data_IF_693025187669
#
_entry.id   IF_693025187669
#
_cell.length_a   1.000
_cell.length_b   1.000
_cell.length_c   1.000
_cell.angle_alpha   90.00
_cell.angle_beta   90.00
_cell.angle_gamma   90.00
#
_symmetry.space_group_name_H-M   'P 1'
#
loop_
_entity.id
_entity.type
_entity.pdbx_description
1 polymer ?
#
# COMPACT_ATOMS: atom_id res chain seq x y z
N UNK A 1 14.15 10.77 30.60
CA UNK A 1 14.54 11.62 29.46
C UNK A 1 13.83 10.26 28.24
N UNK A 2 14.01 8.99 28.61
CA UNK A 2 13.49 8.08 27.36
C UNK A 2 12.03 8.63 26.84
N UNK A 3 11.41 8.94 28.16
CA UNK A 3 10.07 9.08 27.84
C UNK A 3 10.02 10.18 26.78
N UNK A 4 10.17 11.62 27.15
CA UNK A 4 10.63 12.32 26.03
C UNK A 4 11.04 12.50 24.86
N UNK A 5 11.76 12.00 24.30
CA UNK A 5 12.41 11.26 23.31
C UNK A 5 11.14 10.57 22.35
N UNK A 6 10.45 9.25 23.45
CA UNK A 6 9.56 9.20 22.32
C UNK A 6 8.52 9.96 22.29
N UNK A 7 7.89 11.01 23.11
CA UNK A 7 7.26 12.14 22.79
C UNK A 7 7.52 13.10 21.65
N UNK A 8 8.64 13.40 21.01
CA UNK A 8 8.98 14.25 20.08
C UNK A 8 8.76 13.21 19.18
N UNK A 9 9.20 11.84 18.73
CA UNK A 9 8.76 10.55 18.28
C UNK A 9 6.99 10.81 17.85
N UNK A 10 6.58 11.52 18.82
CA UNK A 10 4.79 11.28 18.42
C UNK A 10 4.61 12.99 17.57
N UNK A 11 5.33 13.74 18.31
CA UNK A 11 5.34 15.12 17.55
C UNK A 11 5.53 15.06 15.63
N UNK A 12 6.08 14.69 15.36
CA UNK A 12 7.16 14.05 14.25
C UNK A 12 6.03 13.17 13.63
N UNK A 13 5.50 12.21 14.13
CA UNK A 13 4.42 10.83 13.60
C UNK A 13 3.30 12.03 13.64
N UNK A 14 2.45 13.19 14.22
CA UNK A 14 1.57 13.75 13.97
C UNK A 14 2.21 14.87 12.63
N UNK A 15 3.16 15.05 12.90
CA UNK A 15 3.39 15.98 10.94
C UNK A 15 3.49 14.68 10.03
N UNK A 16 3.97 13.72 10.00
CA UNK A 16 3.77 12.93 8.98
C UNK A 16 2.16 12.22 8.78
N UNK A 17 1.81 11.75 9.70
CA UNK A 17 0.23 11.48 9.82
C UNK A 17 -0.54 12.43 9.00
N UNK A 18 -0.04 14.02 9.15
CA UNK A 18 -0.82 15.10 8.58
C UNK A 18 -0.26 15.24 7.15
N UNK A 19 0.90 14.80 6.99
CA UNK A 19 1.82 15.27 5.89
C UNK A 19 0.98 13.69 5.05
N UNK A 20 0.64 12.77 5.46
CA UNK A 20 0.07 11.49 4.75
C UNK A 20 -1.32 11.63 4.69
N UNK A 21 -2.60 12.29 5.42
CA UNK A 21 -3.91 12.66 5.45
C UNK A 21 -3.85 13.89 4.14
N UNK A 22 -3.02 14.97 4.22
CA UNK A 22 -2.72 15.56 3.09
C UNK A 22 -2.38 14.91 1.98
N UNK A 23 -1.47 14.51 1.51
CA UNK A 23 -1.09 13.63 0.91
C UNK A 23 -2.24 13.05 -0.10
N UNK A 24 -2.63 12.03 0.91
CA UNK A 24 -4.23 11.45 0.22
C UNK A 24 -5.64 11.90 0.44
N UNK A 25 -5.53 13.50 0.62
CA UNK A 25 -6.51 14.04 0.40
C UNK A 25 -5.94 15.00 -0.99
N UNK A 26 -5.00 15.24 -1.40
CA UNK A 26 -4.17 15.60 -2.92
C UNK A 26 -4.49 14.94 -3.90
N UNK A 27 -3.96 13.42 -3.36
CA UNK A 27 -4.16 12.09 -4.79
C UNK A 27 -5.84 12.03 -4.87
N UNK A 28 -7.11 12.18 -4.00
CA UNK A 28 -8.10 11.74 -4.09
C UNK A 28 -8.38 13.52 -4.86
N UNK A 29 -8.11 14.30 -4.23
CA UNK A 29 -8.95 15.36 -5.02
C UNK A 29 -9.04 15.54 -6.59
N UNK A 30 -8.31 15.12 -7.64
CA UNK A 30 -8.64 15.16 -8.58
C UNK A 30 -8.83 14.26 -9.64
N UNK A 31 -9.35 12.92 -8.76
CA UNK A 31 -9.90 11.71 -9.35
C UNK A 31 -11.85 12.08 -9.02
N UNK A 32 -12.03 12.85 -8.36
CA UNK A 32 -13.33 13.31 -8.18
C UNK A 32 -13.58 15.01 -9.20
N UNK A 33 -12.47 15.47 -10.11
CA UNK A 33 -12.90 16.47 -11.38
C UNK A 33 -12.83 16.26 -12.60
N UNK A 34 -11.98 14.66 -12.67
CA UNK A 34 -11.70 13.81 -13.98
C UNK A 34 -12.87 13.60 -14.60
N UNK A 35 -14.34 13.37 -14.09
CA UNK A 35 -15.59 12.61 -14.61
C UNK A 35 -16.10 13.80 -15.07
N UNK A 36 -15.63 15.03 -15.38
CA UNK A 36 -16.13 16.44 -15.79
C UNK A 36 -15.84 17.26 -16.77
N UNK A 37 -15.31 16.68 -17.16
CA UNK A 37 -14.16 17.77 -18.52
C UNK A 37 -14.22 16.70 -19.63
N UNK A 38 -15.02 15.88 -20.76
CA UNK A 38 -14.21 15.93 -22.28
C UNK A 38 -15.60 16.23 -22.92
N UNK A 39 -14.91 17.81 -23.43
CA UNK A 39 -15.86 18.08 -24.50
C UNK A 39 -14.89 17.44 -25.60
N UNK A 40 -16.25 17.08 -26.66
CA UNK A 40 -16.00 16.87 -27.92
C UNK A 40 -17.27 17.48 -28.70
N UNK A 41 -17.05 18.32 -29.71
CA UNK A 41 -17.64 18.73 -30.21
C UNK A 41 -17.96 18.11 -31.31
N UNK A 42 -19.94 17.79 -31.29
CA UNK A 42 -20.69 17.37 -32.53
C UNK A 42 -21.99 18.15 -31.87
N UNK A 43 -22.77 19.03 -32.51
CA UNK A 43 -23.94 19.89 -32.84
C UNK A 43 -24.97 18.68 -33.83
N UNK A 44 -26.06 18.47 -33.41
CA UNK A 44 -27.12 18.19 -33.91
C UNK A 44 -27.54 17.02 -33.81
N UNK A 45 -28.04 16.75 -33.03
CA UNK A 45 -29.47 16.17 -32.54
C UNK A 45 -30.41 16.28 -31.35
N UNK A 46 -31.50 16.59 -31.25
CA UNK A 46 -32.59 17.16 -30.39
C UNK A 46 -33.38 16.05 -29.28
N UNK A 47 -33.48 16.86 -28.03
CA UNK A 47 -34.41 16.72 -27.19
C UNK A 47 -34.22 14.98 -26.69
N UNK A 48 -33.49 14.78 -25.68
CA UNK A 48 -34.70 14.15 -23.99
C UNK A 48 -33.41 13.49 -23.24
N UNK A 49 -32.66 13.95 -22.52
CA UNK A 49 -32.40 13.68 -21.67
C UNK A 49 -31.92 14.80 -20.27
N UNK A 50 -32.45 15.11 -19.78
CA UNK A 50 -32.43 15.70 -18.49
C UNK A 50 -32.46 15.80 -17.31
N UNK A 51 -33.36 13.82 -17.19
CA UNK A 51 -33.66 13.17 -16.05
C UNK A 51 -33.20 12.33 -15.48
N UNK A 52 -31.60 12.11 -16.24
CA UNK A 52 -31.42 10.47 -16.01
C UNK A 52 -30.14 10.38 -15.10
N UNK A 53 -29.36 11.51 -15.04
CA UNK A 53 -28.02 11.42 -14.07
C UNK A 53 -28.48 11.78 -12.39
N UNK A 54 -29.04 12.36 -12.04
CA UNK A 54 -29.33 12.63 -10.57
C UNK A 54 -29.92 11.86 -9.48
N UNK A 55 -31.02 11.28 -10.70
CA UNK A 55 -32.07 10.11 -10.07
C UNK A 55 -30.93 8.53 -9.79
N UNK A 56 -29.99 8.20 -9.81
CA UNK A 56 -28.80 7.55 -10.05
C UNK A 56 -28.63 7.28 -8.65
N UNK A 57 -27.87 8.00 -8.04
CA UNK A 57 -26.76 8.29 -6.52
C UNK A 57 -27.54 8.29 -5.33
N UNK A 58 -29.01 8.57 -5.68
CA UNK A 58 -30.25 9.01 -4.55
C UNK A 58 -31.17 7.63 -4.26
N UNK A 59 -31.16 7.14 -4.99
CA UNK A 59 -32.78 6.02 -5.22
C UNK A 59 -31.86 4.27 -4.68
N UNK A 60 -30.35 4.15 -4.31
CA UNK A 60 -29.89 2.89 -3.58
C UNK A 60 -29.53 2.93 -2.69
N UNK A 61 -29.91 4.45 -2.21
CA UNK A 61 -29.51 4.33 -0.75
C UNK A 61 -31.08 4.50 0.13
N UNK A 62 -31.98 5.45 -0.65
CA UNK A 62 -33.44 5.79 -0.24
C UNK A 62 -33.92 4.75 0.03
N UNK A 63 -34.27 3.09 -0.71
CA UNK A 63 -35.33 2.32 -0.61
C UNK A 63 -34.84 1.24 0.14
N UNK A 64 -33.90 1.44 0.89
CA UNK A 64 -33.45 0.38 2.21
C UNK A 64 -33.51 0.97 3.43
N UNK A 65 -33.80 2.48 3.42
CA UNK A 65 -34.28 3.43 4.85
C UNK A 65 -35.03 3.79 4.42
N UNK A 66 -36.34 2.84 4.42
CA UNK A 66 -37.47 3.28 4.86
C UNK A 66 -37.81 4.38 5.77
N UNK A 67 -38.45 5.45 5.94
CA UNK A 67 -38.65 6.24 7.00
C UNK A 67 -39.61 5.38 8.16
N UNK A 68 -38.72 5.04 9.36
CA UNK A 68 -39.32 4.16 10.68
C UNK A 68 -40.85 5.10 10.69
N UNK A 69 -41.76 4.69 9.99
CA UNK A 69 -43.29 4.93 11.14
C UNK A 69 -43.03 3.95 12.33
N UNK A 70 -43.60 4.75 13.55
CA UNK A 70 -43.23 3.97 14.49
C UNK A 70 -44.36 3.35 14.88
N UNK A 71 -44.73 2.25 13.92
CA UNK A 71 -45.75 1.25 14.16
C UNK A 71 -45.58 -0.14 14.38
N UNK A 72 -45.41 -0.86 15.47
CA UNK A 72 -45.54 -1.99 15.49
C UNK A 72 -44.28 -2.32 15.42
N UNK A 73 -43.54 -3.04 16.42
CA UNK A 73 -42.32 -3.52 16.82
C UNK A 73 -43.00 -4.89 16.64
N UNK A 74 -43.27 -5.66 16.08
CA UNK A 74 -43.51 -7.41 15.81
C UNK A 74 -42.09 -7.52 15.82
N UNK A 75 -41.83 -8.65 17.10
CA UNK A 75 -40.82 -9.37 17.70
C UNK A 75 -40.33 -10.35 16.15
N UNK A 76 -40.40 -10.21 14.95
CA UNK A 76 -39.52 -11.18 13.78
C UNK A 76 -39.04 -10.86 13.17
N UNK A 77 -38.61 -9.29 12.83
CA UNK A 77 -37.87 -8.91 11.54
C UNK A 77 -36.19 -9.49 12.06
N UNK A 78 -35.73 -10.89 11.93
CA UNK A 78 -34.49 -11.22 11.68
C UNK A 78 -33.98 -10.30 10.92
N UNK A 79 -33.13 -9.39 11.32
CA UNK A 79 -32.05 -8.73 10.48
C UNK A 79 -30.84 -9.78 9.18
N UNK A 80 -30.80 -9.83 8.14
CA UNK A 80 -30.22 -10.70 7.34
C UNK A 80 -28.50 -10.90 8.43
N UNK A 81 -28.60 -11.59 8.61
CA UNK A 81 -27.19 -11.91 9.46
C UNK A 81 -27.21 -12.44 10.69
N UNK A 82 -28.09 -12.84 11.46
CA UNK A 82 -27.86 -13.46 13.03
C UNK A 82 -27.83 -14.78 13.09
N UNK A 83 -27.88 -15.95 12.17
CA UNK A 83 -27.16 -16.81 12.27
C UNK A 83 -25.96 -16.98 13.16
N UNK A 84 -26.07 -17.89 14.35
CA UNK A 84 -24.60 -18.36 14.95
C UNK A 84 -23.39 -18.83 14.10
N UNK A 85 -23.50 -18.52 12.89
CA UNK A 85 -22.51 -19.44 12.20
C UNK A 85 -22.23 -18.31 11.05
N UNK A 86 -20.95 -18.27 10.45
CA UNK A 86 -20.21 -17.10 9.29
C UNK A 86 -20.93 -18.30 7.73
N UNK A 87 -21.15 -19.45 7.85
CA UNK A 87 -21.63 -20.14 6.66
C UNK A 87 -22.71 -20.10 5.98
N UNK A 88 -22.59 -19.90 4.89
CA UNK A 88 -23.75 -19.77 3.83
C UNK A 88 -24.97 -21.33 4.23
N UNK A 89 -25.97 -20.97 3.88
CA UNK A 89 -27.27 -21.92 3.63
C UNK A 89 -26.75 -23.32 2.66
N UNK A 90 -26.18 -22.65 2.24
CA UNK A 90 -25.44 -24.13 0.95
C UNK A 90 -24.21 -24.74 1.50
N UNK A 91 -23.46 -24.29 2.69
CA UNK A 91 -22.85 -25.11 3.60
C UNK A 91 -23.04 -26.07 4.04
N UNK A 92 -22.37 -27.17 4.49
CA UNK A 92 -22.50 -28.68 5.09
C UNK A 92 -22.22 -27.77 7.17
N UNK A 93 -21.56 -26.98 6.76
CA UNK A 93 -21.37 -25.77 8.43
C UNK A 93 -22.57 -25.20 8.40
N UNK A 94 -23.74 -25.43 7.78
CA UNK A 94 -25.11 -24.30 8.83
C UNK A 94 -25.60 -25.61 9.53
N UNK A 95 -25.79 -25.07 10.42
CA UNK A 95 -26.59 -25.89 11.91
C UNK A 95 -28.03 -25.07 11.77
N UNK A 96 -28.65 -24.09 11.20
CA UNK A 96 -29.95 -24.09 11.19
C UNK A 96 -30.82 -24.42 10.78
N UNK A 97 -31.88 -24.78 11.20
CA UNK A 97 -33.07 -25.27 10.47
C UNK A 97 -33.14 -24.15 9.24
N UNK A 98 -33.09 -24.65 8.24
CA UNK A 98 -33.50 -23.76 7.31
C UNK A 98 -34.77 -23.73 7.27
N UNK A 99 -35.61 -22.86 7.44
CA UNK A 99 -37.45 -22.38 7.05
C UNK A 99 -37.06 -22.71 5.41
N UNK A 100 -37.04 -24.21 4.84
CA UNK A 100 -36.85 -24.67 3.64
C UNK A 100 -38.20 -24.42 3.28
N UNK A 101 -39.46 -24.15 4.05
CA UNK A 101 -40.86 -22.97 3.34
C UNK A 101 -40.60 -21.37 3.31
N UNK A 102 -40.19 -20.70 4.28
CA UNK A 102 -39.78 -19.22 4.20
C UNK A 102 -38.70 -19.34 3.36
N UNK A 103 -37.82 -20.33 2.59
CA UNK A 103 -36.67 -19.77 1.44
C UNK A 103 -37.28 -19.77 0.30
N UNK A 104 -38.37 -20.72 0.12
CA UNK A 104 -38.92 -21.40 -0.91
C UNK A 104 -39.97 -20.56 -1.64
N UNK A 105 -40.81 -19.63 -0.35
CA UNK A 105 -41.76 -18.66 -0.14
C UNK A 105 -41.21 -17.29 -0.95
N UNK A 106 -39.64 -17.01 -0.47
CA UNK A 106 -39.18 -15.85 -1.14
C UNK A 106 -38.49 -15.79 -2.58
N UNK A 107 -37.97 -17.09 -2.74
CA UNK A 107 -37.38 -17.50 -3.72
C UNK A 107 -38.30 -17.36 -5.20
N UNK A 108 -39.65 -18.11 -4.67
CA UNK A 108 -40.63 -18.40 -6.00
C UNK A 108 -40.35 -19.81 -6.38
N UNK A 109 -41.13 -20.29 -7.25
CA UNK A 109 -41.38 -21.75 -7.71
C UNK A 109 -39.98 -22.21 -9.17
N UNK A 110 -39.81 -20.40 -9.96
CA UNK A 110 -39.05 -20.72 -10.40
C UNK A 110 -37.69 -20.88 -10.11
N UNK A 111 -36.98 -20.60 -8.25
CA UNK A 111 -35.91 -20.82 -7.97
C UNK A 111 -35.80 -22.57 -7.27
N UNK A 112 -36.74 -23.47 -8.09
CA UNK A 112 -36.21 -24.69 -7.39
C UNK A 112 -34.73 -25.44 -8.04
N UNK A 113 -34.13 -25.52 -9.09
CA UNK A 113 -32.71 -25.49 -8.83
C UNK A 113 -31.77 -25.09 -8.11
N UNK A 114 -32.13 -23.51 -7.54
CA UNK A 114 -31.07 -23.07 -6.58
C UNK A 114 -31.47 -23.92 -5.57
N UNK A 115 -32.57 -23.70 -4.72
CA UNK A 115 -32.89 -25.41 -3.53
C UNK A 115 -32.43 -26.09 -3.57
N UNK A 116 -32.39 -26.85 -4.55
CA UNK A 116 -31.45 -28.02 -5.04
C UNK A 116 -30.53 -27.84 -4.66
N UNK A 117 -29.88 -27.21 -5.34
CA UNK A 117 -27.79 -26.55 -5.17
C UNK A 117 -27.99 -26.87 -3.66
N UNK A 118 -28.16 -25.79 -3.00
CA UNK A 118 -28.34 -26.08 -1.58
C UNK A 118 -28.52 -26.78 -0.53
N UNK A 119 -29.97 -28.22 -1.18
CA UNK A 119 -29.98 -29.09 -0.41
C UNK A 119 -28.69 -30.00 -0.67
N UNK A 120 -28.08 -30.12 -1.92
CA UNK A 120 -27.05 -30.63 -2.19
C UNK A 120 -25.40 -30.15 -1.39
N UNK A 121 -25.70 -29.08 -0.67
CA UNK A 121 -24.38 -28.42 -0.16
C UNK A 121 -23.48 -27.43 -1.35
N UNK A 122 -23.71 -27.39 -2.38
CA UNK A 122 -23.44 -26.85 -3.34
C UNK A 122 -23.43 -25.51 -3.43
N UNK A 123 -22.29 -24.27 -3.59
CA UNK A 123 -22.12 -23.26 -3.58
C UNK A 123 -23.21 -22.69 -4.89
N UNK A 124 -23.88 -21.95 -4.93
CA UNK A 124 -24.38 -21.90 -6.24
C UNK A 124 -23.75 -20.29 -7.34
N UNK A 125 -22.84 -19.89 -6.16
CA UNK A 125 -22.35 -18.92 -6.92
C UNK A 125 -20.49 -18.84 -7.59
N UNK A 126 -20.38 -20.55 -7.53
CA UNK A 126 -18.77 -21.24 -7.86
C UNK A 126 -18.22 -21.75 -6.82
N UNK A 127 -16.47 -21.53 -6.86
CA UNK A 127 -16.12 -22.49 -5.84
C UNK A 127 -15.53 -21.45 -4.82
N UNK A 128 -14.76 -22.02 -4.22
CA UNK A 128 -13.77 -21.65 -2.83
C UNK A 128 -12.42 -21.85 -3.21
N UNK A 129 -11.44 -21.07 -3.44
CA UNK A 129 -10.68 -21.09 -3.34
C UNK A 129 -9.69 -21.24 -2.21
N UNK A 130 -8.44 -21.44 -2.33
CA UNK A 130 -7.36 -21.08 -1.41
C UNK A 130 -7.53 -19.93 -0.65
N UNK A 131 -7.13 -19.08 0.60
CA UNK A 131 -7.63 -17.64 0.73
C UNK A 131 -8.46 -17.10 0.97
N UNK A 132 -9.86 -18.04 0.82
CA UNK A 132 -11.26 -17.42 0.41
C UNK A 132 -11.54 -16.69 0.35
N UNK A 133 -11.05 -16.84 -1.26
CA UNK A 133 -11.24 -16.59 -2.48
C UNK A 133 -12.54 -16.83 -3.56
N UNK A 134 -13.45 -16.45 -3.52
CA UNK A 134 -14.45 -17.29 -4.53
C UNK A 134 -14.51 -17.18 -5.56
N UNK A 135 -13.83 -18.34 -6.55
CA UNK A 135 -13.71 -18.83 -8.61
C UNK A 135 -15.54 -18.43 -8.66
N UNK A 136 -15.73 -17.45 -9.49
CA UNK A 136 -17.21 -17.53 -10.36
C UNK A 136 -17.05 -18.36 -11.27
N UNK A 137 -17.32 -19.33 -11.18
CA UNK A 137 -17.60 -20.91 -12.00
C UNK A 137 -18.60 -20.54 -12.98
N UNK A 138 -18.42 -21.54 -14.14
CA UNK A 138 -19.51 -21.18 -14.92
C UNK A 138 -20.87 -21.64 -14.21
N UNK A 139 -21.91 -21.11 -14.32
CA UNK A 139 -22.89 -21.38 -13.97
C UNK A 139 -23.82 -22.46 -14.73
N UNK A 140 -23.78 -23.49 -13.91
CA UNK A 140 -24.67 -25.05 -14.29
C UNK A 140 -26.22 -24.52 -15.52
N UNK A 141 -26.22 -24.65 -16.09
CA UNK A 141 -27.42 -24.86 -17.10
C UNK A 141 -28.94 -24.64 -15.86
N UNK A 142 -29.31 -25.10 -15.22
CA UNK A 142 -30.50 -25.52 -14.53
C UNK A 142 -30.02 -23.79 -13.45
N UNK A 143 -29.21 -22.84 -13.60
CA UNK A 143 -29.00 -21.96 -12.47
C UNK A 143 -29.20 -20.74 -13.39
N UNK A 144 -28.70 -20.44 -14.95
CA UNK A 144 -28.68 -19.77 -15.97
C UNK A 144 -29.86 -18.56 -15.77
N UNK A 145 -29.56 -17.19 -15.53
CA UNK A 145 -30.70 -16.13 -15.32
C UNK A 145 -31.46 -16.39 -13.69
N UNK A 146 -30.97 -17.04 -12.96
CA UNK A 146 -30.96 -16.98 -11.62
C UNK A 146 -29.89 -16.56 -10.77
N UNK A 147 -28.73 -16.93 -11.02
CA UNK A 147 -27.11 -16.66 -10.77
C UNK A 147 -26.24 -15.88 -11.56
N UNK A 148 -25.64 -14.74 -11.42
CA UNK A 148 -25.01 -14.24 -12.18
C UNK A 148 -23.85 -14.72 -12.32
N UNK A 149 -23.74 -15.03 -14.00
CA UNK A 149 -22.39 -15.56 -14.56
C UNK A 149 -20.57 -14.63 -14.44
N UNK A 150 -20.14 -15.27 -15.12
CA UNK A 150 -18.42 -14.97 -14.48
C UNK A 150 -18.66 -13.44 -15.56
N UNK A 151 -18.18 -13.01 -14.94
CA UNK A 151 -17.80 -11.66 -15.49
C UNK A 151 -16.31 -11.43 -16.04
N UNK A 152 -15.61 -10.35 -17.01
CA UNK A 152 -14.24 -9.98 -17.00
C UNK A 152 -13.57 -9.14 -15.82
N UNK A 153 -14.78 -8.41 -15.28
CA UNK A 153 -14.23 -7.74 -13.97
C UNK A 153 -14.12 -8.46 -12.88
N UNK A 154 -15.13 -9.50 -12.07
CA UNK A 154 -14.53 -10.87 -11.50
C UNK A 154 -13.51 -11.97 -11.79
N UNK A 155 -13.20 -11.77 -13.08
CA UNK A 155 -11.95 -12.41 -13.19
C UNK A 155 -10.53 -11.86 -12.88
N UNK A 156 -10.61 -10.05 -13.14
CA UNK A 156 -9.51 -9.42 -12.56
C UNK A 156 -9.65 -9.07 -11.19
N UNK A 157 -10.62 -9.38 -10.40
CA UNK A 157 -10.93 -9.01 -9.20
C UNK A 157 -10.54 -10.72 -8.20
N UNK A 158 -10.38 -11.79 -9.05
CA UNK A 158 -9.90 -12.68 -8.48
C UNK A 158 -8.40 -12.61 -8.37
N UNK A 159 -7.89 -11.94 -9.55
CA UNK A 159 -6.59 -12.08 -9.84
C UNK A 159 -5.49 -10.93 -8.48
N UNK A 160 -6.86 -9.86 -8.41
CA UNK A 160 -6.28 -9.01 -7.59
C UNK A 160 -6.18 -9.53 -5.85
N UNK A 161 -6.90 -10.37 -5.20
CA UNK A 161 -7.54 -10.81 -4.53
C UNK A 161 -6.23 -11.74 -3.88
N UNK A 162 -5.55 -12.26 -4.72
CA UNK A 162 -3.94 -12.90 -4.53
C UNK A 162 -2.84 -12.04 -5.13
N UNK A 163 -3.15 -10.94 -4.82
CA UNK A 163 -1.51 -10.05 -4.60
C UNK A 163 -0.97 -9.67 -3.50
N UNK A 164 -1.94 -10.15 -2.11
CA UNK A 164 -1.56 -9.99 -0.81
C UNK A 164 -0.65 -11.46 -0.29
N UNK A 165 -0.95 -12.01 -1.08
CA UNK A 165 -0.45 -13.28 -0.36
C UNK A 165 1.13 -13.66 -1.39
N UNK A 166 0.98 -13.43 -2.91
CA UNK A 166 1.93 -13.72 -3.55
C UNK A 166 3.25 -12.52 -2.86
N UNK A 167 2.89 -11.19 -2.88
CA UNK A 167 3.81 -10.38 -2.01
C UNK A 167 3.95 -10.80 -0.97
N UNK A 168 3.49 -11.30 -0.05
CA UNK A 168 3.58 -12.12 1.33
C UNK A 168 4.82 -13.35 1.11
N UNK A 169 4.53 -14.20 0.38
CA UNK A 169 5.51 -15.40 -0.34
C UNK A 169 6.65 -14.32 -0.25
N UNK A 170 6.47 -13.30 -1.40
CA UNK A 170 7.99 -12.82 -2.07
C UNK A 170 9.01 -12.29 -0.58
N UNK A 171 8.00 -11.54 0.09
CA UNK A 171 8.82 -11.81 1.74
C UNK A 171 9.27 -12.36 2.30
N UNK A 172 8.34 -13.69 2.34
CA UNK A 172 9.57 -14.50 3.03
C UNK A 172 10.40 -15.37 2.48
N UNK A 173 10.54 -15.48 0.92
CA UNK A 173 11.42 -16.10 0.53
C UNK A 173 12.48 -14.81 0.32
N UNK A 174 12.73 -13.37 0.40
CA UNK A 174 13.18 -12.26 0.76
C UNK A 174 14.32 -12.36 1.94
N UNK A 175 13.33 -12.72 3.26
CA UNK A 175 13.46 -12.90 4.65
C UNK A 175 14.83 -14.38 4.55
N UNK A 176 14.59 -15.23 3.84
CA UNK A 176 15.08 -16.77 3.93
C UNK A 176 16.50 -16.58 3.14
N UNK A 177 16.01 -15.88 2.11
CA UNK A 177 17.73 -16.04 1.17
C UNK A 177 18.55 -14.18 1.97
N UNK A 178 18.25 -12.93 2.41
CA UNK A 178 18.88 -12.04 2.88
C UNK A 178 18.77 -12.03 4.08
N UNK A 179 17.99 -12.49 4.65
CA UNK A 179 17.68 -12.72 6.40
C UNK A 179 18.11 -11.13 6.99
N UNK A 180 17.48 -10.04 6.32
CA UNK A 180 18.09 -9.06 6.78
C UNK A 180 17.12 -8.47 8.39
N UNK A 181 17.42 -7.87 8.89
CA UNK A 181 16.39 -7.04 9.83
C UNK A 181 14.94 -6.23 9.36
N UNK A 182 15.18 -5.63 8.40
CA UNK A 182 13.84 -4.90 7.34
C UNK A 182 13.01 -6.25 7.12
N UNK A 183 13.26 -7.14 6.57
CA UNK A 183 12.41 -8.03 5.89
C UNK A 183 11.91 -9.26 7.38
N UNK A 184 12.47 -9.32 8.56
CA UNK A 184 12.04 -9.57 9.34
C UNK A 184 11.53 -8.76 9.94
N UNK A 185 11.37 -7.61 10.30
CA UNK A 185 10.13 -6.73 10.32
C UNK A 185 9.17 -6.69 9.82
N UNK A 186 8.93 -6.74 8.62
CA UNK A 186 7.94 -6.96 7.53
C UNK A 186 6.92 -8.41 8.26
N UNK A 187 7.51 -9.31 8.06
CA UNK A 187 7.13 -10.48 8.09
C UNK A 187 6.38 -10.76 9.40
N UNK A 188 6.89 -10.14 10.58
CA UNK A 188 6.79 -10.17 11.37
C UNK A 188 5.28 -8.78 11.84
N UNK A 189 5.37 -7.96 11.21
CA UNK A 189 4.18 -7.26 11.09
C UNK A 189 3.12 -7.96 11.03
N UNK A 190 3.29 -8.50 9.29
CA UNK A 190 1.93 -9.40 8.70
C UNK A 190 1.77 -10.69 9.50
N UNK A 191 2.53 -11.53 10.47
CA UNK A 191 2.42 -12.28 11.27
C UNK A 191 1.45 -11.60 12.30
N UNK A 192 1.97 -10.45 12.85
CA UNK A 192 1.09 -9.44 13.91
C UNK A 192 -0.10 -9.36 13.55
N UNK A 193 -0.38 -9.00 12.18
CA UNK A 193 -1.57 -8.45 11.36
C UNK A 193 -2.80 -9.82 11.01
N UNK A 194 -2.25 -10.84 10.97
CA UNK A 194 -2.89 -12.07 10.67
C UNK A 194 -3.61 -12.50 12.46
N UNK A 195 -2.54 -12.87 12.67
CA UNK A 195 -3.26 -13.02 14.53
C UNK A 195 -4.15 -11.96 14.82
N UNK A 196 -3.83 -10.94 14.96
CA UNK A 196 -4.67 -9.87 15.18
C UNK A 196 -6.13 -9.91 14.70
N UNK A 197 -6.25 -10.27 13.33
CA UNK A 197 -7.22 -10.04 12.21
C UNK A 197 -8.10 -11.33 12.22
N UNK A 198 -7.65 -12.40 12.46
CA UNK A 198 -8.26 -13.96 12.62
C UNK A 198 -8.57 -14.28 13.63
N UNK A 199 -7.82 -13.97 14.76
CA UNK A 199 -7.38 -14.86 16.18
C UNK A 199 -8.46 -13.80 17.01
N UNK A 200 -8.47 -12.62 16.83
CA UNK A 200 -9.25 -11.60 17.64
C UNK A 200 -10.24 -10.58 17.11
N UNK A 201 -9.90 -9.99 16.06
CA UNK A 201 -11.23 -9.76 15.53
C UNK A 201 -12.71 -10.31 14.85
N UNK A 202 -11.97 -10.75 14.62
CA UNK A 202 -12.87 -12.13 13.70
C UNK A 202 -13.96 -12.85 14.77
N UNK A 203 -13.46 -13.26 15.55
CA UNK A 203 -13.77 -13.98 16.97
C UNK A 203 -14.94 -13.25 17.78
N UNK A 204 -14.97 -11.49 17.74
CA UNK A 204 -15.39 -10.58 18.35
C UNK A 204 -16.91 -10.59 17.57
N UNK A 205 -16.13 -10.44 16.31
CA UNK A 205 -17.24 -9.37 15.47
C UNK A 205 -18.57 -10.58 14.66
N UNK A 206 -18.26 -11.95 14.09
CA UNK A 206 -18.83 -13.07 13.88
C UNK A 206 -19.42 -12.27 12.11
N UNK A 207 -19.46 -11.46 11.53
CA UNK A 207 -20.47 -11.20 10.79
C UNK A 207 -20.23 -12.13 9.57
N UNK A 208 -21.44 -12.60 8.99
CA UNK A 208 -21.10 -13.52 7.95
C UNK A 208 -21.33 -12.78 6.10
N UNK A 209 -20.56 -13.34 5.04
CA UNK A 209 -20.41 -12.82 4.14
C UNK A 209 -21.50 -12.30 3.33
N UNK A 210 -21.46 -11.26 2.22
CA UNK A 210 -22.68 -11.04 1.32
C UNK A 210 -23.16 -12.30 0.98
N UNK A 211 -24.35 -12.60 0.93
CA UNK A 211 -24.97 -13.95 -0.05
C UNK A 211 -25.76 -14.98 0.75
N UNK A 212 -24.97 -15.02 1.68
CA UNK A 212 -24.95 -16.56 2.78
C UNK A 212 -26.49 -16.88 3.29
N UNK A 213 -27.06 -15.85 2.75
CA UNK A 213 -28.72 -16.01 3.12
C UNK A 213 -29.70 -16.01 1.84
N UNK A 214 -28.86 -15.67 0.57
CA UNK A 214 -29.84 -15.68 -0.56
C UNK A 214 -30.35 -14.08 -0.18
N UNK A 215 -29.50 -13.53 0.13
CA UNK A 215 -30.12 -12.19 -0.11
C UNK A 215 -29.96 -11.09 -0.65
N UNK A 216 -28.80 -11.10 -1.50
CA UNK A 216 -28.11 -10.15 -2.38
C UNK A 216 -28.27 -10.57 -3.82
N UNK A 217 -28.70 -9.79 -4.34
CA UNK A 217 -29.01 -9.55 -5.99
C UNK A 217 -28.43 -8.75 -6.72
N UNK A 218 -27.69 -8.64 -7.82
CA UNK A 218 -27.07 -8.15 -9.03
C UNK A 218 -28.20 -6.94 -9.58
N UNK A 219 -28.04 -5.58 -10.56
CA UNK A 219 -28.78 -4.83 -11.18
C UNK A 219 -29.51 -5.68 -12.21
N UNK A 220 -29.32 -6.85 -12.36
CA UNK A 220 -30.00 -7.81 -13.00
C UNK A 220 -31.48 -8.91 -12.54
N UNK A 221 -31.09 -8.61 -11.12
CA UNK A 221 -32.32 -8.83 -9.89
C UNK A 221 -31.55 -10.32 -9.92
N UNK A 222 -30.30 -10.74 -10.42
CA UNK A 222 -29.77 -12.38 -10.13
C UNK A 222 -29.13 -12.27 -8.93
N UNK A 223 -28.72 -13.63 -8.02
CA UNK A 223 -28.41 -14.09 -7.06
C UNK A 223 -26.53 -13.79 -7.17
N UNK A 224 -26.24 -13.16 -6.35
CA UNK A 224 -24.82 -13.02 -5.85
C UNK A 224 -24.36 -13.32 -4.68
N UNK A 225 -23.02 -13.83 -4.36
CA UNK A 225 -22.61 -13.80 -3.11
C UNK A 225 -21.13 -14.44 -2.80
N UNK A 226 -20.86 -15.19 -1.72
CA UNK A 226 -19.40 -15.79 -1.50
C UNK A 226 -20.04 -17.12 -1.23
N UNK A 227 -18.63 -17.84 -1.69
CA UNK A 227 -18.62 -19.49 -1.84
C UNK A 227 -17.63 -19.35 -0.34
N UNK A 228 -17.22 -18.65 0.31
CA UNK A 228 -16.12 -18.75 1.62
C UNK A 228 -17.06 -18.65 2.84
N UNK A 229 -16.92 -19.92 3.28
CA UNK A 229 -17.56 -20.50 4.63
C UNK A 229 -17.06 -19.48 5.75
N UNK A 230 -16.17 -18.62 5.78
CA UNK A 230 -15.45 -17.74 7.04
C UNK A 230 -16.05 -16.91 7.34
N UNK A 231 -15.99 -16.81 8.43
CA UNK A 231 -16.97 -14.68 8.68
C UNK A 231 -15.67 -13.82 7.94
N UNK A 232 -16.77 -13.11 7.86
CA UNK A 232 -16.34 -11.96 6.34
C UNK A 232 -15.72 -10.60 6.86
N UNK A 233 -16.03 -10.34 8.49
CA UNK A 233 -16.07 -9.10 9.08
C UNK A 233 -14.39 -9.57 10.35
N UNK A 234 -13.76 -8.30 10.40
CA UNK A 234 -13.38 -8.00 9.05
C UNK A 234 -12.33 -8.81 7.96
N UNK A 235 -12.45 -7.88 6.74
CA UNK A 235 -11.76 -8.39 6.08
C UNK A 235 -10.00 -8.77 6.35
N UNK A 236 -9.13 -9.51 6.55
CA UNK A 236 -8.20 -9.84 6.64
C UNK A 236 -7.50 -9.12 4.79
N UNK A 237 -8.03 -9.18 3.63
CA UNK A 237 -7.38 -9.35 2.51
C UNK A 237 -7.45 -7.68 2.45
N UNK A 238 -8.46 -6.87 2.56
CA UNK A 238 -8.09 -5.20 2.91
C UNK A 238 -7.24 -5.02 4.01
N UNK A 239 -7.19 -5.51 5.08
CA UNK A 239 -6.58 -5.50 5.90
C UNK A 239 -4.70 -5.46 5.59
N UNK A 240 -4.15 -6.60 5.60
CA UNK A 240 -3.13 -6.94 4.39
C UNK A 240 -2.98 -5.86 3.20
N UNK A 241 -3.76 -5.41 2.27
CA UNK A 241 -3.79 -5.02 1.13
C UNK A 241 -3.13 -3.03 1.70
N UNK A 242 -3.87 -2.93 2.97
CA UNK A 242 -4.26 -1.18 2.53
C UNK A 242 -2.98 -1.35 4.06
N UNK A 243 -2.53 -1.83 4.84
CA UNK A 243 -2.05 -1.86 5.75
C UNK A 243 -0.42 -1.58 5.03
N UNK A 244 -0.29 -2.79 4.18
CA UNK A 244 0.95 -2.89 3.69
C UNK A 244 1.57 -1.50 2.62
N UNK A 245 0.09 -0.61 2.20
CA UNK A 245 0.24 -0.14 1.31
C UNK A 245 0.72 1.27 2.50
N UNK A 246 0.27 1.16 3.34
CA UNK A 246 0.37 2.40 4.77
C UNK A 246 1.84 2.04 5.46
N UNK A 247 2.49 0.96 5.39
CA UNK A 247 3.65 0.46 6.15
C UNK A 247 4.76 0.90 4.43
N UNK A 248 4.52 0.64 4.02
CA UNK A 248 5.62 0.95 2.81
C UNK A 248 5.57 2.64 2.59
N UNK A 249 4.36 3.58 2.46
CA UNK A 249 4.40 4.90 2.29
C UNK A 249 5.30 5.34 3.62
N UNK A 250 5.02 4.97 4.70
CA UNK A 250 5.64 5.53 6.05
C UNK A 250 7.29 5.08 5.67
N UNK A 251 7.72 4.00 5.56
CA UNK A 251 9.27 3.59 5.03
C UNK A 251 9.29 4.68 4.26
N UNK A 252 9.01 5.07 2.94
CA UNK A 252 9.38 5.21 2.04
C UNK A 252 9.60 7.12 2.12
N UNK A 253 8.58 7.74 2.83
CA UNK A 253 8.69 8.88 3.76
C UNK A 253 9.72 9.44 4.34
N UNK A 254 10.13 8.08 5.43
CA UNK A 254 11.15 8.59 6.01
C UNK A 254 12.30 8.56 5.37
N UNK A 255 12.95 7.86 3.98
CA UNK A 255 13.32 8.25 3.13
C UNK A 255 13.96 9.40 2.46
N UNK A 256 12.83 9.87 2.22
CA UNK A 256 12.69 11.17 1.04
C UNK A 256 13.84 12.16 1.76
N UNK A 257 14.81 12.62 0.72
CA UNK A 257 16.19 13.68 1.21
C UNK A 257 14.80 15.17 1.22
N UNK A 258 14.78 15.60 2.24
CA UNK A 258 14.00 17.41 2.30
C UNK A 258 14.97 18.12 1.50
N UNK A 259 16.08 18.17 1.51
CA UNK A 259 17.53 19.03 1.07
C UNK A 259 17.46 18.60 -0.59
N UNK A 260 16.40 17.81 -1.28
CA UNK A 260 17.39 17.99 -2.47
C UNK A 260 16.30 18.95 -3.25
N UNK A 261 15.15 19.47 -3.06
CA UNK A 261 14.25 20.79 -3.32
C UNK A 261 15.43 21.83 -3.33
N UNK A 262 16.00 22.37 -1.97
CA UNK A 262 16.99 23.17 -1.80
C UNK A 262 17.98 23.34 -2.29
N UNK A 263 18.83 21.69 -2.99
CA UNK A 263 19.85 21.79 -3.43
C UNK A 263 19.94 22.10 -5.23
N UNK A 264 18.35 21.59 -5.74
CA UNK A 264 18.26 21.83 -6.97
C UNK A 264 17.97 23.39 -7.01
N UNK A 265 17.32 24.10 -6.32
CA UNK A 265 16.91 25.28 -6.54
C UNK A 265 18.35 26.51 -6.26
N UNK A 266 19.14 26.09 -5.10
CA UNK A 266 20.71 26.23 -4.96
C UNK A 266 21.34 26.27 -6.06
N UNK A 267 21.60 24.82 -6.64
CA UNK A 267 22.23 25.08 -7.96
C UNK A 267 22.06 25.58 -8.76
N UNK A 268 20.71 25.53 -9.21
CA UNK A 268 20.16 26.64 -10.11
C UNK A 268 20.37 28.29 -10.36
N UNK A 269 20.03 28.96 -9.06
CA UNK A 269 20.80 30.11 -8.71
C UNK A 269 22.14 30.12 -8.86
N UNK A 270 23.10 29.59 -8.33
CA UNK A 270 24.19 29.22 -8.41
C UNK A 270 24.65 29.45 -9.61
N UNK A 271 24.43 27.99 -10.77
CA UNK A 271 24.72 28.58 -12.06
C UNK A 271 24.32 29.84 -12.96
N UNK A 272 23.25 30.13 -12.26
CA UNK A 272 22.78 31.65 -12.94
C UNK A 272 23.41 32.66 -12.73
N UNK A 273 23.76 32.44 -11.27
CA UNK A 273 24.97 33.66 -10.72
C UNK A 273 26.19 33.63 -11.85
N UNK A 274 26.84 32.66 -11.75
CA UNK A 274 28.04 32.12 -12.49
C UNK A 274 27.69 32.59 -13.89
N UNK A 275 26.55 32.37 -14.64
CA UNK A 275 26.41 32.40 -15.95
C UNK A 275 26.38 34.48 -16.31
N UNK A 276 25.31 34.81 -15.22
CA UNK A 276 25.74 36.24 -15.32
C UNK A 276 27.17 37.04 -14.74
N UNK A 277 27.87 36.26 -14.37
CA UNK A 277 29.27 36.48 -13.58
C UNK A 277 30.00 36.39 -15.43
N UNK A 278 29.83 35.09 -16.03
CA UNK A 278 30.42 35.17 -17.49
C UNK A 278 29.76 36.15 -18.02
N UNK A 279 28.86 35.96 -18.48
CA UNK A 279 28.36 37.85 -18.94
C UNK A 279 28.87 39.12 -18.63
N UNK A 280 28.84 39.41 -17.70
CA UNK A 280 29.71 40.84 -16.51
C UNK A 280 30.82 40.94 -17.11
N UNK A 281 31.50 40.49 -17.70
CA UNK A 281 33.48 41.16 -18.39
C UNK A 281 34.31 41.13 -16.92
N UNK A 282 34.32 39.81 -15.51
CA UNK A 282 34.79 40.14 -14.37
C UNK A 282 35.74 39.44 -14.74
N UNK A 283 36.93 40.01 -14.20
CA UNK A 283 38.51 39.53 -14.50
C UNK A 283 38.61 38.49 -13.59
N UNK A 284 39.24 37.10 -14.65
CA UNK A 284 39.63 35.93 -14.21
C UNK A 284 40.39 35.56 -13.55
N UNK A 285 40.58 36.46 -12.10
CA UNK A 285 41.45 35.91 -10.80
C UNK A 285 41.08 35.69 -9.89
N UNK A 286 39.59 35.71 -9.93
CA UNK A 286 38.91 35.05 -8.98
C UNK A 286 37.76 34.24 -8.86
N UNK A 287 37.72 33.39 -9.84
CA UNK A 287 37.19 32.04 -9.79
C UNK A 287 37.32 30.84 -8.71
N UNK A 288 37.24 31.04 -7.61
CA UNK A 288 36.95 29.83 -6.35
C UNK A 288 36.45 28.27 -6.70
N UNK A 289 37.42 27.56 -7.21
CA UNK A 289 36.89 26.42 -8.12
C UNK A 289 35.80 25.88 -7.34
N UNK A 290 34.67 25.61 -7.74
CA UNK A 290 33.54 24.57 -7.11
C UNK A 290 34.02 23.49 -7.24
N UNK A 291 33.89 22.69 -5.85
CA UNK A 291 35.01 21.77 -5.20
C UNK A 291 33.94 20.78 -6.16
N UNK A 292 35.47 20.68 -7.41
CA UNK A 292 35.34 19.26 -8.17
C UNK A 292 34.20 17.84 -7.80
N UNK A 293 34.78 17.61 -6.46
CA UNK A 293 34.45 16.32 -5.47
C UNK A 293 33.01 16.48 -5.18
N UNK A 294 32.21 18.02 -5.23
CA UNK A 294 30.73 18.12 -4.95
C UNK A 294 30.33 17.81 -6.34
N UNK A 295 30.34 18.04 -7.68
CA UNK A 295 29.57 17.66 -8.52
C UNK A 295 30.13 16.46 -9.04
N UNK A 296 31.31 15.80 -8.79
CA UNK A 296 31.47 14.14 -8.52
C UNK A 296 30.36 13.39 -7.74
N UNK A 297 30.15 13.99 -6.80
CA UNK A 297 29.49 13.24 -5.94
C UNK A 297 28.00 13.09 -6.10
N UNK A 298 27.70 14.43 -6.70
CA UNK A 298 26.15 14.17 -7.52
C UNK A 298 25.49 14.09 -8.70
N UNK A 299 27.06 13.74 -9.85
CA UNK A 299 27.27 13.38 -10.80
C UNK A 299 27.46 11.74 -10.81
N UNK A 300 28.12 11.22 -10.02
CA UNK A 300 28.52 9.96 -10.35
C UNK A 300 27.03 8.65 -9.15
N UNK A 301 26.08 9.60 -9.19
CA UNK A 301 24.88 8.60 -8.67
C UNK A 301 24.77 8.46 -10.78
N UNK A 302 25.60 6.84 -10.76
CA UNK A 302 25.69 6.49 -12.14
C UNK A 302 24.47 6.73 -12.79
N UNK A 303 23.76 6.57 -14.39
CA UNK A 303 22.85 6.06 -14.87
C UNK A 303 22.07 4.50 -14.44
N UNK A 304 21.76 4.67 -13.14
CA UNK A 304 21.52 3.28 -12.48
C UNK A 304 20.46 2.85 -13.18
N UNK A 305 20.67 1.93 -13.94
CA UNK A 305 19.29 1.29 -14.90
C UNK A 305 17.95 1.44 -13.91
N UNK A 306 17.32 1.83 -15.18
CA UNK A 306 15.97 1.86 -14.51
C UNK A 306 15.26 0.60 -14.17
N UNK A 307 16.05 -0.61 -14.96
CA UNK A 307 15.83 -2.08 -14.40
C UNK A 307 16.33 -2.15 -13.13
N UNK A 308 17.31 -2.18 -13.25
CA UNK A 308 17.86 -2.31 -11.98
C UNK A 308 16.52 -1.53 -10.45
N UNK A 309 16.28 -0.87 -10.27
CA UNK A 309 14.93 -0.11 -9.72
C UNK A 309 13.60 -1.23 -9.86
N UNK A 310 13.77 -2.87 -10.09
CA UNK A 310 13.07 -3.66 -10.20
C UNK A 310 11.88 -3.66 -8.82
N UNK A 311 11.02 -3.12 -8.99
CA UNK A 311 9.99 -2.66 -7.92
C UNK A 311 9.73 -3.65 -7.46
N UNK A 312 10.16 -4.97 -7.62
CA UNK A 312 10.05 -6.73 -7.12
C UNK A 312 10.18 -6.37 -5.83
N UNK A 313 11.35 -5.55 -4.83
CA UNK A 313 10.97 -5.66 -3.35
C UNK A 313 10.13 -4.39 -2.64
N UNK A 314 9.39 -4.96 -2.14
CA UNK A 314 8.70 -3.93 -1.45
C UNK A 314 9.51 -3.41 -0.08
N UNK A 315 10.38 -2.76 -0.60
CA UNK A 315 11.19 -2.22 0.08
C UNK A 315 12.03 -1.31 -0.80
N UNK A 316 12.24 0.18 0.13
CA UNK A 316 13.11 0.77 -1.01
C UNK A 316 14.28 0.33 -0.74
N UNK A 317 15.01 0.12 -1.79
CA UNK A 317 16.33 -0.64 -1.89
C UNK A 317 17.37 0.68 -1.26
N UNK A 318 17.18 1.54 -1.46
CA UNK A 318 18.32 2.90 -0.97
C UNK A 318 17.57 3.45 0.18
N UNK A 319 18.89 4.01 1.05
CA UNK A 319 18.81 4.68 2.40
C UNK A 319 18.12 5.80 1.74
N UNK A 320 18.29 6.41 0.99
CA UNK A 320 17.83 7.56 0.70
C UNK A 320 16.59 7.60 -0.70
N UNK A 321 15.83 8.04 -0.92
CA UNK A 321 14.80 8.23 -2.24
C UNK A 321 14.62 9.77 -2.56
N UNK A 322 15.13 9.84 -4.17
CA UNK A 322 14.63 11.21 -4.88
C UNK A 322 12.99 11.44 -4.84
N UNK A 323 12.40 12.35 -4.91
CA UNK A 323 10.78 12.93 -4.93
C UNK A 323 10.00 11.83 -6.18
N UNK A 324 11.02 11.90 -7.49
CA UNK A 324 10.51 10.80 -8.74
C UNK A 324 10.75 9.13 -7.95
N UNK A 325 11.69 8.92 -7.38
CA UNK A 325 11.45 7.64 -7.19
C UNK A 325 10.40 7.26 -6.30
N UNK A 326 10.39 8.30 -4.81
CA UNK A 326 9.09 8.22 -3.80
C UNK A 326 7.98 8.00 -5.01
N UNK A 327 7.95 8.93 -5.62
CA UNK A 327 6.02 9.10 -6.80
C UNK A 327 6.23 7.89 -6.99
N UNK A 328 6.85 6.89 -8.11
CA UNK A 328 6.91 5.90 -8.86
C UNK A 328 6.49 4.99 -7.85
N UNK A 329 7.25 5.38 -6.70
CA UNK A 329 7.28 3.77 -6.04
C UNK A 329 5.85 3.82 -5.24
N UNK A 330 5.45 5.21 -4.69
CA UNK A 330 3.75 5.04 -4.11
C UNK A 330 2.94 4.94 -5.10
N UNK A 331 2.64 5.21 -6.44
CA UNK A 331 2.02 5.06 -7.59
C UNK A 331 2.12 3.41 -7.98
N UNK A 332 2.91 2.72 -8.01
CA UNK A 332 3.41 1.44 -8.42
C UNK A 332 2.56 0.90 -6.95
N UNK A 333 2.68 0.91 -5.26
CA UNK A 333 2.22 0.10 -4.64
C UNK A 333 0.81 0.46 -4.12
N UNK A 334 0.54 1.82 -4.40
CA UNK A 334 -0.90 2.15 -4.74
C UNK A 334 -2.23 1.29 -5.77
N UNK A 335 -1.08 1.26 -6.69
CA UNK A 335 -1.87 0.39 -8.12
C UNK A 335 -2.05 -1.35 -7.81
N UNK A 336 -0.91 -1.52 -7.12
CA UNK A 336 -0.78 -3.01 -6.91
C UNK A 336 -1.80 -3.48 -5.68
N UNK A 337 -2.20 -2.57 -4.54
CA UNK A 337 -2.21 -2.83 -2.92
C UNK A 337 -3.66 -2.45 -3.38
N UNK A 338 -4.23 -0.59 -3.42
CA UNK A 338 -6.03 -0.10 -3.13
C UNK A 338 -6.55 -0.53 -3.92
N UNK A 339 -6.49 -1.45 -5.05
CA UNK A 339 -7.79 -1.74 -5.26
C UNK A 339 -8.35 -3.25 -5.06
N UNK A 340 -7.14 -4.20 -4.29
CA UNK A 340 -7.70 -5.15 -3.46
C UNK A 340 -8.96 -4.98 -2.63
N UNK A 341 -8.93 -4.05 -1.68
CA UNK A 341 -10.38 -3.97 -0.94
C UNK A 341 -11.52 -3.82 -1.97
N UNK A 342 -11.56 -2.90 -2.87
CA UNK A 342 -12.34 -2.87 -3.75
C UNK A 342 -13.15 -4.59 -4.31
N UNK A 343 -11.63 -5.03 -5.16
CA UNK A 343 -12.48 -6.18 -5.66
C UNK A 343 -12.62 -7.75 -4.97
N UNK A 344 -12.26 -7.67 -3.13
CA UNK A 344 -13.35 -8.56 -2.55
C UNK A 344 -14.75 -8.06 -2.49
N UNK A 345 -15.10 -6.89 -2.83
CA UNK A 345 -16.92 -6.48 -2.48
C UNK A 345 -16.91 -6.60 -4.27
N UNK A 346 -16.33 -6.49 -5.17
CA UNK A 346 -16.38 -6.97 -6.54
C UNK A 346 -17.16 -8.35 -6.67
N UNK A 347 -15.92 -9.55 -5.50
CA UNK A 347 -16.61 -10.59 -5.94
C UNK A 347 -17.68 -10.90 -4.96
N UNK A 348 -18.16 -10.16 -3.76
CA UNK A 348 -19.47 -10.47 -2.84
C UNK A 348 -18.63 -10.97 -1.99
N UNK A 349 -17.32 -11.20 -1.62
CA UNK A 349 -16.75 -12.01 -0.93
C UNK A 349 -16.73 -10.97 0.42
N UNK A 350 -17.15 -10.19 0.39
CA UNK A 350 -16.98 -8.91 1.61
C UNK A 350 -17.72 -7.69 1.26
N UNK A 351 -18.75 -7.63 2.25
CA UNK A 351 -19.50 -5.70 1.97
C UNK A 351 -18.64 -5.03 2.57
N UNK A 352 -18.85 -3.57 1.95
CA UNK A 352 -18.10 -2.54 1.92
C UNK A 352 -17.72 -2.36 3.02
N UNK A 353 -18.62 -2.16 4.35
CA UNK A 353 -18.11 -2.11 5.82
C UNK A 353 -16.83 -3.11 6.33
N UNK A 354 -17.30 -4.65 5.90
CA UNK A 354 -16.31 -5.12 6.08
C UNK A 354 -14.84 -5.19 5.99
N UNK A 355 -14.72 -4.16 4.11
CA UNK A 355 -13.37 -3.91 3.93
C UNK A 355 -13.26 -2.93 4.55
N UNK A 356 -14.26 -1.85 4.93
CA UNK A 356 -13.60 -0.02 4.90
C UNK A 356 -13.10 -0.69 6.84
N UNK A 357 -13.71 -1.51 7.39
CA UNK A 357 -12.72 -1.74 8.80
C UNK A 357 -11.73 -2.50 8.96
N UNK A 358 -11.83 -3.79 7.98
CA UNK A 358 -10.65 -4.38 7.86
C UNK A 358 -9.45 -3.11 7.13
N UNK A 359 -9.06 -2.22 6.04
CA UNK A 359 -8.18 -1.51 5.81
C UNK A 359 -8.04 -0.35 7.06
N UNK A 360 -8.94 -0.37 7.88
CA UNK A 360 -8.75 0.55 8.82
C UNK A 360 -7.58 0.13 9.72
N UNK A 361 -8.43 -1.05 10.64
CA UNK A 361 -7.47 -1.83 11.47
C UNK A 361 -6.15 -2.47 10.48
N UNK A 362 -6.02 -2.79 9.44
CA UNK A 362 -4.58 -2.54 9.14
C UNK A 362 -3.72 -1.75 9.05
N UNK A 363 -4.26 -0.19 8.47
CA UNK A 363 -3.80 1.14 8.55
C UNK A 363 -3.31 1.38 9.70
N UNK A 364 -4.11 1.26 10.99
CA UNK A 364 -3.61 1.34 11.99
C UNK A 364 -2.53 0.41 12.40
N UNK A 365 -2.78 -0.47 12.51
CA UNK A 365 -1.62 -1.22 13.02
C UNK A 365 -0.17 -1.14 12.06
N UNK A 366 -0.15 -1.09 11.14
CA UNK A 366 0.61 -0.75 10.06
C UNK A 366 1.58 0.40 10.82
N UNK A 367 1.01 1.81 11.23
CA UNK A 367 1.00 2.82 12.06
C UNK A 367 1.97 2.50 13.15
N UNK A 368 1.11 1.93 14.19
CA UNK A 368 1.88 1.43 15.16
C UNK A 368 2.50 1.02 15.30
N UNK A 369 3.39 0.02 14.49
CA UNK A 369 4.48 -1.09 14.29
C UNK A 369 5.36 -0.21 13.49
N UNK A 370 5.33 0.65 12.67
CA UNK A 370 5.83 1.87 12.28
C UNK A 370 7.00 2.80 13.52
N UNK A 371 6.25 3.15 14.65
CA UNK A 371 6.30 3.76 15.80
C UNK A 371 7.51 2.45 16.64
N UNK A 372 6.87 1.48 16.65
CA UNK A 372 7.31 0.72 17.36
C UNK A 372 8.68 0.48 17.40
N UNK A 373 9.21 0.14 15.39
CA UNK A 373 10.62 -0.12 14.97
C UNK A 373 10.85 1.17 15.02
N UNK A 374 10.94 2.12 15.08
CA UNK A 374 11.06 3.30 15.02
C UNK A 374 12.30 3.56 16.84
N UNK A 375 11.08 3.20 17.53
CA UNK A 375 11.60 2.81 18.85
C UNK A 375 12.75 2.02 19.17
N UNK A 376 12.43 1.17 18.62
CA UNK A 376 13.31 -0.32 18.81
C UNK A 376 14.76 0.18 18.07
N UNK A 377 14.67 0.73 16.80
CA UNK A 377 15.90 1.43 16.03
C UNK A 377 16.86 2.09 16.83
N UNK A 378 16.02 3.21 17.60
CA UNK A 378 16.64 4.39 18.23
C UNK A 378 17.18 3.99 19.69
N UNK A 379 16.32 2.97 20.37
CA UNK A 379 17.16 2.17 21.38
C UNK A 379 18.46 1.06 21.69
N UNK A 380 18.11 0.37 20.08
CA UNK A 380 18.76 -0.77 19.71
C UNK A 380 19.61 -1.23 19.37
N UNK A 381 19.79 0.04 18.54
CA UNK A 381 20.65 0.00 16.96
C UNK A 381 21.75 -1.12 16.80
N UNK A 382 22.99 -0.56 17.51
CA UNK A 382 24.02 -1.24 18.00
C UNK A 382 23.66 -2.85 18.34
N UNK A 383 22.79 -3.05 19.27
CA UNK A 383 22.89 -4.45 19.61
C UNK A 383 22.10 -5.02 18.52
N UNK A 384 21.21 -4.70 17.81
CA UNK A 384 21.04 -5.32 16.26
C UNK A 384 22.25 -5.50 15.25
N UNK A 385 23.19 -4.97 15.56
CA UNK A 385 23.99 -5.22 14.46
C UNK A 385 24.87 -6.08 14.70
N UNK A 386 24.53 -6.71 15.78
CA UNK A 386 25.70 -8.17 16.50
C UNK A 386 24.61 -9.28 16.19
N UNK A 387 23.76 -9.56 16.15
CA UNK A 387 23.15 -11.04 15.55
C UNK A 387 23.73 -11.24 14.35
N UNK A 388 24.42 -12.43 14.63
CA UNK A 388 25.39 -13.04 13.15
C UNK A 388 24.40 -13.64 12.28
N UNK A 389 23.26 -14.15 13.04
CA UNK A 389 22.42 -14.55 11.55
C UNK A 389 21.88 -13.47 10.98
N UNK A 390 21.35 -12.42 11.39
CA UNK A 390 20.77 -11.13 10.52
C UNK A 390 21.79 -10.33 10.11
N UNK A 391 21.25 -9.92 9.02
CA UNK A 391 21.94 -8.45 7.98
C UNK A 391 21.45 -7.57 8.62
N UNK A 392 21.95 -6.36 10.08
CA UNK A 392 21.25 -4.93 9.94
C UNK A 392 21.04 -4.16 8.49
N UNK A 393 20.17 -4.34 8.08
CA UNK A 393 19.63 -3.59 6.98
C UNK A 393 18.47 -2.26 7.27
N UNK A 394 18.03 -2.47 8.21
CA UNK A 394 17.02 -1.63 8.41
C UNK A 394 17.13 -0.03 9.43
N UNK A 395 18.20 0.29 8.65
CA UNK A 395 19.13 1.65 9.48
C UNK A 395 18.08 2.64 9.18
N UNK A 396 18.07 3.81 10.16
CA UNK A 396 17.41 4.95 9.66
C UNK A 396 18.21 5.96 8.54
N UNK A 397 17.73 6.15 7.75
CA UNK A 397 18.52 7.34 6.70
C UNK A 397 19.31 8.29 7.41
N UNK A 398 20.83 8.47 7.26
CA UNK A 398 21.37 9.72 7.90
C UNK A 398 21.26 10.73 6.55
N UNK A 399 21.16 12.18 6.55
CA UNK A 399 20.98 13.29 5.84
C UNK A 399 22.45 14.01 6.39
N UNK A 400 23.98 14.29 5.40
CA UNK A 400 24.33 15.41 5.60
C UNK A 400 24.28 16.23 4.98
N UNK A 401 24.11 17.70 5.72
CA UNK A 401 24.04 18.71 5.25
C UNK A 401 25.65 19.57 5.19
N UNK A 402 26.02 19.84 4.12
CA UNK A 402 27.49 20.54 3.54
C UNK A 402 27.16 22.03 3.73
N UNK A 403 27.32 22.83 5.02
CA UNK A 403 27.45 23.74 4.35
C UNK A 403 28.97 24.63 4.02
N UNK A 404 28.65 25.72 2.93
CA UNK A 404 29.24 26.08 2.16
C UNK A 404 30.02 26.93 3.35
N UNK A 405 30.00 27.70 3.72
CA UNK A 405 30.19 28.05 4.87
C UNK A 405 32.20 27.56 5.20
N UNK A 406 32.99 28.14 5.09
CA UNK A 406 34.36 28.20 5.67
C UNK A 406 34.43 28.61 7.00
N UNK A 407 33.58 27.81 7.90
CA UNK A 407 34.02 27.91 9.19
C UNK A 407 33.87 26.72 9.86
N UNK A 408 35.04 25.81 9.74
CA UNK A 408 34.64 24.70 10.74
C UNK A 408 33.91 24.53 11.94
N UNK A 409 32.32 25.15 12.17
CA UNK A 409 31.82 25.47 13.76
C UNK A 409 31.36 23.55 13.97
N UNK A 410 32.78 23.12 14.26
CA UNK A 410 32.29 21.71 15.32
C UNK A 410 31.12 21.80 16.06
N UNK A 411 30.04 21.44 15.68
CA UNK A 411 29.25 20.92 16.74
C UNK A 411 29.25 20.02 17.23
N UNK A 412 30.16 20.17 18.39
CA UNK A 412 29.97 19.13 19.45
C UNK A 412 29.23 18.59 20.51
N UNK A 413 28.38 17.99 19.61
CA UNK A 413 27.23 17.35 20.21
C UNK A 413 26.57 15.88 20.52
N UNK A 414 27.76 14.81 19.90
CA UNK A 414 28.18 13.86 20.56
C UNK A 414 29.60 13.08 20.39
N UNK A 415 30.08 12.87 21.82
CA UNK A 415 31.67 12.25 22.01
C UNK A 415 31.16 11.04 20.87
N UNK A 416 31.54 10.87 19.83
CA UNK A 416 32.18 9.91 19.16
C UNK A 416 33.11 10.46 18.17
N UNK A 417 34.54 10.34 18.45
CA UNK A 417 35.53 10.59 17.55
C UNK A 417 35.16 9.72 16.69
N UNK A 418 34.38 9.50 15.22
CA UNK A 418 35.76 8.58 14.28
C UNK A 418 36.84 9.30 14.50
N UNK A 419 37.77 8.24 14.79
CA UNK A 419 39.26 7.82 14.39
C UNK A 419 39.56 8.49 12.60
N UNK A 420 39.59 9.28 12.24
CA UNK A 420 39.39 9.00 10.78
C UNK A 420 40.90 9.31 10.44
N UNK A 421 41.67 8.20 10.44
CA UNK A 421 42.72 7.49 9.75
C UNK A 421 43.13 8.25 8.46
N UNK A 422 43.79 9.37 8.24
CA UNK A 422 43.90 10.33 7.57
C UNK A 422 44.03 9.24 6.16
N UNK A 423 43.79 9.26 5.14
CA UNK A 423 44.08 8.21 4.01
C UNK A 423 45.52 8.48 3.76
N UNK A 424 46.56 7.32 3.49
CA UNK A 424 47.52 7.39 3.60
C UNK A 424 48.35 8.14 2.19
N UNK A 425 48.73 8.98 1.98
CA UNK A 425 49.27 10.04 1.08
C UNK A 425 49.66 9.56 0.16
N UNK A 426 49.63 9.72 -1.42
CA UNK A 426 50.47 8.63 -2.25
C UNK A 426 51.43 9.06 -2.45
N UNK A 427 52.18 8.13 -2.22
CA UNK A 427 53.57 8.44 -2.91
C UNK A 427 54.03 9.35 -3.70
N UNK A 428 54.52 10.37 -3.33
CA UNK A 428 55.16 11.58 -4.55
C UNK A 428 55.91 10.71 -4.98
N UNK A 429 55.64 10.61 -6.60
CA UNK A 429 56.86 10.24 -7.45
C UNK A 429 58.09 11.42 -7.98
N UNK A 430 58.81 10.92 -6.96
CA UNK A 430 60.26 11.54 -7.50
C UNK A 430 60.55 11.53 -8.97
N UNK A 431 60.41 12.39 -9.31
CA UNK A 431 60.88 12.56 -10.66
C UNK A 431 62.60 11.97 -10.86
N UNK A 432 63.03 10.92 -10.74
CA UNK A 432 64.22 11.03 -11.37
C UNK A 432 65.05 11.14 -12.42
N UNK A 433 65.32 12.07 -13.01
CA UNK A 433 65.89 12.78 -14.28
C UNK A 433 67.21 11.98 -14.42
N UNK A 434 67.12 10.91 -15.41
CA UNK A 434 68.39 9.83 -15.87
C UNK A 434 69.15 10.71 -16.58
N UNK A 435 70.29 11.78 -16.82
CA UNK A 435 71.10 12.08 -17.34
C UNK A 435 72.01 10.76 -17.69
N UNK A 436 71.73 10.36 -18.74
CA UNK A 436 72.78 9.64 -19.50
C UNK A 436 73.84 10.21 -20.17
N UNK A 437 75.33 10.39 -19.74
CA UNK A 437 76.52 11.04 -20.71
C UNK A 437 76.78 10.19 -21.92
N UNK A 438 77.13 10.47 -23.03
CA UNK A 438 77.40 10.34 -24.52
C UNK A 438 79.19 9.80 -23.70
N UNK A 439 79.90 8.88 -24.37
CA UNK A 439 80.92 8.10 -25.05
C UNK A 439 80.63 6.95 -26.02
N UNK A 440 81.12 7.34 -27.24
CA UNK A 440 82.80 7.19 -27.97
C UNK A 440 82.49 5.74 -28.21
N UNK A 441 82.82 5.47 -29.67
CA UNK A 441 83.87 4.57 -30.33
C UNK A 441 85.38 4.71 -29.84
N UNK A 442 85.83 3.60 -30.00
CA UNK A 442 86.69 3.39 -30.62
C UNK A 442 86.91 1.56 -31.32
#
# INVERSE_FOLDING_TARGET
MAFLRCAHGAANIQRATRGVLAALSVAISPHVRLCGAISIDTAKATQTSSGFLQASAQRTNASLMGTASSGGIDAGGQTPGMGTCCAGVWSQKWTGELPLADLQARLGDAAEPLLRAIKSNRCPYGVKLPGDVTWPGEVPDDLVGLVAPMSCLSFIAVVYSYLPFFWAGVCIVDLCVRRGTRQLSTVSWLLALVIFNECFLKLLVQQPRPGTLLQVRDYNGRFVGSCAESCGMPSSHSAIAFGWFVLLIADAIDRVHPAHACFESGLEAHLGASRASIEGGLPDGSRRPVPEAMFEMCSQRPRRNAARIWMMSPFAYHQTLTHMEFAFFVSFWGLMMLPVPFMRVVLFDHSTNQVVVGAIAGGALALLWVVLINCLQTRHDNAMRRIPLLQHNYTKPTFCIYSSRTSVIEVDGARHRPSFVAPPRAPVSRDVSAQTPRGSTV
#
